data_IF_379854842816
#
_entry.id   IF_379854842816
#
_cell.length_a   1.000
_cell.length_b   1.000
_cell.length_c   1.000
_cell.angle_alpha   90.00
_cell.angle_beta   90.00
_cell.angle_gamma   90.00
#
_symmetry.space_group_name_H-M   'P 1'
#
loop_
_entity.id
_entity.type
_entity.pdbx_description
1 polymer ?
#
# COMPACT_ATOMS: atom_id res chain seq x y z
N UNK A 1 -37.89 -30.54 -37.45
CA UNK A 1 -36.67 -30.38 -37.77
C UNK A 1 -35.72 -29.30 -37.83
N UNK A 2 -34.84 -29.07 -36.87
CA UNK A 2 -33.86 -27.78 -36.95
C UNK A 2 -33.98 -26.35 -36.84
N UNK A 3 -33.96 -25.53 -36.18
CA UNK A 3 -32.30 -24.70 -36.05
C UNK A 3 -32.32 -23.94 -34.87
N UNK A 4 -31.21 -23.96 -34.51
CA UNK A 4 -31.10 -22.87 -33.22
C UNK A 4 -31.15 -21.35 -32.90
N UNK A 5 -31.22 -20.46 -31.86
CA UNK A 5 -30.37 -19.40 -32.17
C UNK A 5 -30.59 -19.30 -30.02
N UNK A 6 -29.32 -18.30 -29.99
CA UNK A 6 -28.28 -17.75 -28.67
C UNK A 6 -28.95 -16.88 -28.00
N UNK A 7 -29.66 -16.94 -27.37
CA UNK A 7 -29.43 -16.01 -25.74
C UNK A 7 -28.51 -16.30 -25.49
N UNK A 8 -27.17 -15.95 -24.87
CA UNK A 8 -26.04 -15.48 -24.36
C UNK A 8 -26.72 -14.36 -23.30
N UNK A 9 -26.70 -15.14 -22.27
CA UNK A 9 -26.67 -14.60 -20.69
C UNK A 9 -25.49 -14.02 -21.12
N UNK A 10 -24.85 -12.80 -21.23
CA UNK A 10 -23.90 -11.97 -21.09
C UNK A 10 -24.35 -11.47 -19.34
N UNK A 11 -24.26 -12.36 -18.30
CA UNK A 11 -24.08 -11.67 -16.84
C UNK A 11 -22.90 -10.49 -17.35
N UNK A 12 -23.78 -9.28 -17.70
CA UNK A 12 -22.60 -8.37 -17.62
C UNK A 12 -22.19 -8.54 -16.11
N UNK A 13 -21.01 -8.85 -15.91
CA UNK A 13 -20.26 -8.61 -14.98
C UNK A 13 -20.03 -7.34 -15.01
N UNK A 14 -20.59 -6.32 -14.19
CA UNK A 14 -19.89 -5.18 -14.23
C UNK A 14 -18.36 -5.59 -13.52
N UNK A 15 -17.52 -5.40 -14.63
CA UNK A 15 -15.89 -5.05 -14.17
C UNK A 15 -16.44 -3.79 -13.09
N UNK A 16 -16.21 -4.20 -11.78
CA UNK A 16 -15.62 -3.32 -11.38
C UNK A 16 -14.40 -3.07 -11.50
N UNK A 17 -14.08 -1.42 -12.25
CA UNK A 17 -12.85 -1.49 -12.66
C UNK A 17 -11.94 -1.52 -11.13
N UNK A 18 -11.69 -2.72 -10.99
CA UNK A 18 -10.33 -2.63 -10.06
C UNK A 18 -9.50 -1.52 -10.18
N UNK A 19 -9.48 -0.70 -9.54
CA UNK A 19 -7.88 0.51 -9.47
C UNK A 19 -6.32 -0.19 -9.60
N UNK A 20 -6.25 -0.62 -10.20
CA UNK A 20 -4.93 -1.92 -9.91
C UNK A 20 -3.73 -1.00 -9.38
N UNK A 21 -3.39 -1.18 -8.54
CA UNK A 21 -1.88 -0.67 -7.73
C UNK A 21 -0.75 -0.32 -8.96
N UNK A 22 0.45 0.60 -7.92
CA UNK A 22 1.18 0.96 -9.23
C UNK A 22 1.74 -0.23 -9.44
N UNK A 23 2.29 -0.22 -10.43
CA UNK A 23 3.33 -1.73 -10.99
C UNK A 23 4.11 -2.02 -9.95
N UNK A 24 4.09 -3.37 -9.80
CA UNK A 24 5.22 -4.09 -8.45
C UNK A 24 4.11 -3.78 -7.10
N UNK A 25 3.13 -3.03 -6.50
CA UNK A 25 2.66 -3.10 -5.77
C UNK A 25 1.05 -4.17 -6.03
N UNK A 26 0.70 -4.57 -4.41
CA UNK A 26 -0.48 -5.35 -4.23
C UNK A 26 -1.93 -4.54 -3.80
N UNK A 27 -2.64 -5.22 -3.19
CA UNK A 27 -3.72 -5.35 -2.62
C UNK A 27 -3.65 -5.63 -1.29
N UNK A 28 -3.97 -5.09 -0.04
CA UNK A 28 -3.98 -5.21 1.14
C UNK A 28 -5.74 -5.91 1.80
N UNK A 29 -6.72 -6.43 2.69
CA UNK A 29 -7.60 -7.11 2.75
C UNK A 29 -9.03 -5.41 3.05
N UNK A 30 -7.80 -4.06 3.08
CA UNK A 30 -9.06 -3.24 2.75
C UNK A 30 -8.91 -2.26 1.70
N UNK A 31 -8.65 -3.57 0.63
CA UNK A 31 -8.44 -2.82 -1.00
C UNK A 31 -7.84 -1.98 -0.91
N UNK A 32 -6.76 -1.47 -0.12
CA UNK A 32 -5.52 -0.40 -0.50
C UNK A 32 -4.37 -0.69 -0.88
N UNK A 33 -3.53 -0.22 -1.96
CA UNK A 33 -2.41 -0.71 -2.05
C UNK A 33 -1.16 -0.46 -1.03
N UNK A 34 -0.54 -1.93 -1.19
CA UNK A 34 0.81 -1.58 -0.31
C UNK A 34 1.78 -1.74 -1.02
N UNK A 35 3.01 -0.59 -0.71
CA UNK A 35 4.09 -0.50 -1.57
C UNK A 35 5.28 -1.17 0.01
N UNK A 36 6.47 -1.35 -0.52
CA UNK A 36 7.53 -1.56 0.76
C UNK A 36 8.93 -1.10 -0.59
N UNK A 37 9.23 0.22 0.42
CA UNK A 37 10.88 0.97 0.03
C UNK A 37 12.15 0.91 0.20
N UNK A 38 13.09 -0.04 -0.30
CA UNK A 38 14.03 0.08 0.47
C UNK A 38 14.80 1.21 0.55
N UNK A 39 14.39 2.09 1.32
CA UNK A 39 14.66 3.29 1.86
C UNK A 39 14.93 3.23 3.17
N UNK A 40 16.42 3.53 3.68
CA UNK A 40 17.14 3.44 5.27
C UNK A 40 16.54 4.67 6.09
N UNK A 41 15.18 4.42 7.07
CA UNK A 41 14.85 5.95 7.53
C UNK A 41 14.23 5.62 8.49
N UNK A 42 14.25 6.67 9.41
CA UNK A 42 13.43 6.59 10.45
C UNK A 42 11.80 6.50 10.77
N UNK A 43 11.20 6.38 11.76
CA UNK A 43 9.75 6.15 11.53
C UNK A 43 9.00 6.98 11.22
N UNK A 44 9.51 8.40 11.82
CA UNK A 44 8.86 9.54 11.35
C UNK A 44 9.36 9.91 10.01
N UNK A 45 10.33 9.70 9.27
CA UNK A 45 10.26 10.04 7.87
C UNK A 45 9.85 9.00 6.98
N UNK A 46 9.47 7.82 7.66
CA UNK A 46 9.25 6.54 6.73
C UNK A 46 7.42 7.02 7.10
N UNK A 47 6.81 7.40 7.63
CA UNK A 47 5.29 8.11 7.77
C UNK A 47 5.63 9.41 6.73
N UNK A 48 6.10 10.36 6.90
CA UNK A 48 6.47 11.58 6.13
C UNK A 48 6.18 11.03 4.65
N UNK A 49 7.71 10.16 4.54
CA UNK A 49 7.12 9.75 3.25
C UNK A 49 5.72 8.66 2.47
N UNK A 50 5.32 7.81 3.37
CA UNK A 50 3.62 7.48 2.91
C UNK A 50 3.17 8.63 2.58
N UNK A 51 2.74 9.17 3.41
CA UNK A 51 1.84 10.77 3.45
C UNK A 51 1.91 11.36 1.89
N UNK A 52 3.47 11.85 2.38
CA UNK A 52 3.41 12.11 0.92
C UNK A 52 3.30 11.30 -1.08
N UNK A 53 2.81 9.79 -0.49
CA UNK A 53 2.70 9.24 -1.45
C UNK A 53 0.86 8.58 -0.40
N UNK A 54 -0.09 9.83 -0.52
CA UNK A 54 -1.52 10.00 -0.09
C UNK A 54 -2.03 8.81 0.50
N UNK A 55 -0.90 8.20 1.06
CA UNK A 55 -1.56 7.08 2.34
C UNK A 55 -0.41 7.05 3.90
N UNK A 56 -0.79 6.02 4.39
CA UNK A 56 0.09 6.32 5.93
C UNK A 56 1.09 4.96 5.91
N UNK A 57 1.90 4.62 6.99
CA UNK A 57 2.94 3.48 7.40
C UNK A 57 1.81 2.55 7.51
N UNK A 58 2.02 1.68 6.95
CA UNK A 58 1.19 0.50 6.82
C UNK A 58 0.31 0.29 8.39
N UNK A 59 -1.32 -0.04 8.21
CA UNK A 59 -1.93 -1.30 9.32
C UNK A 59 -2.19 -2.57 8.94
N UNK A 60 -1.78 -3.06 10.41
CA UNK A 60 -2.31 -4.96 9.88
C UNK A 60 -3.24 -5.51 10.71
N UNK A 61 -4.54 -5.78 10.20
CA UNK A 61 -5.77 -6.08 10.74
C UNK A 61 -5.97 -7.55 10.75
N UNK A 62 -4.99 -8.02 10.05
CA UNK A 62 -4.86 -9.65 9.68
C UNK A 62 -3.56 -10.33 8.90
N UNK A 63 -3.32 -11.24 9.26
CA UNK A 63 -2.31 -12.46 8.42
C UNK A 63 -2.94 -12.39 6.83
N UNK A 64 -3.38 -11.82 5.86
CA UNK A 64 -3.30 -11.58 4.82
C UNK A 64 -3.32 -10.42 4.39
N UNK A 65 -3.36 -9.09 5.13
CA UNK A 65 -2.78 -7.89 4.75
C UNK A 65 -0.64 -8.20 5.23
N UNK A 66 -0.15 -8.68 6.24
CA UNK A 66 0.99 -8.65 6.46
C UNK A 66 1.87 -9.92 5.19
N UNK A 67 0.47 -10.62 4.71
CA UNK A 67 1.36 -11.79 3.75
C UNK A 67 1.34 -10.93 2.17
N UNK A 68 0.61 -9.97 2.00
CA UNK A 68 0.42 -8.66 0.75
C UNK A 68 1.88 -8.15 1.01
N UNK A 69 1.88 -7.43 2.06
CA UNK A 69 3.59 -6.72 2.62
C UNK A 69 4.44 -7.39 2.35
N UNK A 70 4.38 -8.25 3.15
CA UNK A 70 5.66 -9.60 2.65
C UNK A 70 5.63 -9.92 1.09
N UNK A 71 4.76 -9.62 0.05
CA UNK A 71 4.87 -10.16 -1.30
C UNK A 71 5.64 -9.37 -1.87
N UNK A 72 5.64 -7.99 -1.18
CA UNK A 72 5.97 -6.71 -2.03
C UNK A 72 7.80 -6.55 -1.49
N UNK A 73 7.91 -7.09 -0.19
CA UNK A 73 9.22 -6.44 0.33
C UNK A 73 10.13 -6.30 -0.18
N UNK A 74 10.63 -6.84 -1.48
CA UNK A 74 11.75 -7.32 -2.12
C UNK A 74 12.74 -8.09 -1.70
N UNK A 75 13.92 -6.92 -1.05
CA UNK A 75 14.81 -6.96 -0.40
C UNK A 75 15.23 -6.68 0.68
N UNK A 76 14.41 -6.75 1.26
CA UNK A 76 14.18 -6.05 2.84
C UNK A 76 14.07 -6.62 3.49
N UNK A 77 14.98 -6.71 4.67
CA UNK A 77 14.53 -8.13 5.48
C UNK A 77 13.97 -7.45 7.26
N UNK A 78 13.76 -6.34 7.26
CA UNK A 78 13.00 -5.21 8.19
C UNK A 78 11.97 -3.66 7.51
N UNK A 79 10.88 -3.66 8.10
CA UNK A 79 9.91 -2.51 7.56
C UNK A 79 9.41 -2.08 8.62
N UNK A 80 9.39 -0.91 8.78
CA UNK A 80 8.54 -0.37 9.22
C UNK A 80 6.85 -0.33 9.27
N UNK A 81 6.11 -0.72 10.21
CA UNK A 81 4.54 -0.89 10.46
C UNK A 81 3.93 0.65 11.00
N UNK A 82 3.28 0.80 11.00
CA UNK A 82 1.81 2.34 11.19
C UNK A 82 2.12 2.24 13.07
N UNK A 83 2.63 1.37 13.52
CA UNK A 83 2.07 1.24 14.86
C UNK A 83 3.32 2.05 15.75
N UNK A 84 2.76 2.49 16.62
CA UNK A 84 3.54 2.90 17.66
C UNK A 84 2.82 2.75 18.72
N UNK A 85 4.06 2.17 19.74
CA UNK A 85 3.62 1.41 21.46
C UNK A 85 3.96 2.13 22.38
N UNK A 86 3.10 2.35 23.26
CA UNK A 86 3.83 2.89 24.69
C UNK A 86 3.44 2.25 26.05
N UNK A 87 3.99 2.37 26.89
CA UNK A 87 4.24 1.28 28.28
C UNK A 87 2.74 1.22 28.71
N UNK A 88 3.33 -0.24 28.99
CA UNK A 88 1.81 -1.49 29.09
C UNK A 88 1.18 -1.72 28.16
N UNK A 89 1.64 -2.14 26.99
CA UNK A 89 1.11 -2.84 25.78
C UNK A 89 0.06 -2.00 25.11
N UNK A 90 0.09 -0.46 25.17
CA UNK A 90 -1.17 -0.04 24.31
C UNK A 90 -0.35 0.71 23.01
N UNK A 91 -0.70 0.11 22.10
CA UNK A 91 -0.24 0.19 20.72
C UNK A 91 -1.12 1.19 20.04
N UNK A 92 -1.15 1.76 18.92
CA UNK A 92 -1.83 2.58 17.97
C UNK A 92 -1.45 1.95 17.12
N UNK A 93 -1.85 2.33 15.68
CA UNK A 93 -1.83 2.54 14.30
C UNK A 93 -1.99 4.02 13.62
N UNK A 94 -0.87 4.70 12.84
CA UNK A 94 -0.89 6.09 12.34
C UNK A 94 -1.96 6.78 11.99
N UNK A 95 -2.52 5.62 10.89
CA UNK A 95 -4.10 6.22 10.21
C UNK A 95 -5.31 6.29 10.69
N UNK A 96 -5.37 6.23 12.33
CA UNK A 96 -6.00 6.06 12.70
C UNK A 96 -7.38 4.89 13.27
N UNK A 97 -6.81 3.74 12.46
CA UNK A 97 -7.53 2.80 12.45
C UNK A 97 -7.23 1.57 14.11
N UNK A 98 -8.09 1.02 14.49
CA UNK A 98 -8.52 0.25 15.60
C UNK A 98 -6.94 -0.82 15.28
N UNK A 99 -6.44 -0.99 16.62
CA UNK A 99 -5.02 -1.93 16.69
C UNK A 99 -5.74 -3.60 17.59
N UNK A 100 -6.53 -3.87 16.16
CA UNK A 100 -7.27 -5.18 16.29
C UNK A 100 -6.38 -6.51 16.24
N UNK A 101 -5.34 -6.34 15.32
CA UNK A 101 -4.65 -7.33 15.07
C UNK A 101 -3.16 -7.52 16.15
N UNK A 102 -2.92 -8.33 16.39
CA UNK A 102 -1.59 -8.54 16.88
C UNK A 102 -0.66 -9.89 16.59
N UNK A 103 0.96 -9.51 15.99
CA UNK A 103 1.23 -10.76 15.87
C UNK A 103 2.73 -10.18 16.25
N UNK A 104 2.95 -9.92 17.54
CA UNK A 104 4.18 -9.48 17.94
C UNK A 104 5.34 -10.64 18.38
N UNK A 105 6.24 -10.73 18.33
CA UNK A 105 7.21 -12.46 18.40
C UNK A 105 7.10 -12.21 19.74
N UNK A 106 7.00 -13.46 20.25
CA UNK A 106 7.17 -14.26 21.75
C UNK A 106 8.54 -13.25 22.56
N UNK A 107 8.17 -13.29 23.66
CA UNK A 107 8.95 -11.67 24.26
C UNK A 107 8.98 -10.44 23.93
N UNK A 108 8.30 -9.89 23.11
CA UNK A 108 8.33 -8.76 22.83
C UNK A 108 6.54 -8.31 23.12
N UNK A 109 5.88 -7.75 24.23
CA UNK A 109 4.47 -7.45 24.44
C UNK A 109 4.08 -6.13 23.43
N UNK A 110 5.05 -5.51 23.01
CA UNK A 110 4.95 -4.01 21.79
C UNK A 110 5.11 -2.83 23.11
N UNK A 111 6.35 -2.43 23.58
CA UNK A 111 6.26 -1.55 24.47
C UNK A 111 7.42 -0.22 23.85
N UNK A 112 6.82 0.76 24.46
CA UNK A 112 7.69 2.40 24.37
C UNK A 112 8.64 2.27 22.85
N UNK A 113 7.84 2.06 22.01
CA UNK A 113 8.87 2.24 20.71
C UNK A 113 7.78 1.71 19.41
N UNK A 114 8.36 2.05 18.47
CA UNK A 114 7.94 1.97 16.85
C UNK A 114 7.68 -0.02 16.73
N UNK A 115 6.64 0.18 16.04
CA UNK A 115 6.55 -1.65 15.40
C UNK A 115 7.66 -1.61 14.25
N UNK A 116 8.00 -2.70 14.06
CA UNK A 116 8.60 -3.11 13.06
C UNK A 116 8.33 -4.90 12.65
N UNK A 117 8.15 -5.00 11.42
CA UNK A 117 7.99 -5.99 11.12
C UNK A 117 9.15 -7.09 10.28
N UNK A 118 8.75 -8.40 10.96
CA UNK A 118 10.27 -9.21 10.05
C UNK A 118 9.71 -9.46 8.82
N UNK A 119 10.54 -9.61 7.70
CA UNK A 119 9.97 -9.78 6.19
C UNK A 119 9.85 -11.48 6.28
N UNK A 120 10.49 -12.47 7.03
CA UNK A 120 10.51 -13.72 6.53
C UNK A 120 9.18 -14.48 7.58
N UNK A 121 9.39 -14.07 8.78
CA UNK A 121 8.19 -14.55 9.64
C UNK A 121 6.90 -14.11 9.86
N UNK A 122 6.65 -12.89 9.46
CA UNK A 122 5.59 -11.73 9.42
C UNK A 122 5.47 -10.87 10.88
N UNK A 123 6.16 -11.70 11.55
CA UNK A 123 6.14 -11.08 13.12
C UNK A 123 6.57 -9.85 13.49
N UNK A 124 5.98 -9.04 14.29
CA UNK A 124 6.46 -8.01 14.80
C UNK A 124 7.51 -7.96 16.02
N UNK A 125 7.96 -6.80 16.27
CA UNK A 125 8.78 -6.15 17.42
C UNK A 125 8.57 -4.81 17.73
N UNK A 126 9.18 -4.13 18.39
CA UNK A 126 9.27 -2.78 18.64
C UNK A 126 11.06 -2.54 19.06
N UNK A 127 11.31 -0.91 18.17
CA UNK A 127 12.26 -0.80 17.77
C UNK A 127 12.30 0.92 18.30
N UNK A 128 13.42 1.39 18.74
CA UNK A 128 13.85 2.90 18.98
C UNK A 128 12.56 3.56 18.01
N UNK A 129 12.21 4.77 17.85
CA UNK A 129 11.87 4.96 16.57
C UNK A 129 13.04 6.10 15.79
N UNK A 130 13.78 5.80 16.25
CA UNK A 130 15.18 6.96 15.96
C UNK A 130 16.22 5.51 15.10
N UNK A 131 15.96 4.50 15.24
CA UNK A 131 16.16 3.29 14.26
C UNK A 131 15.94 3.46 13.05
N UNK A 132 16.88 3.20 11.98
CA UNK A 132 16.20 2.80 10.28
C UNK A 132 16.17 1.28 10.19
N UNK A 133 14.41 1.39 9.34
CA UNK A 133 14.37 0.48 8.46
C UNK A 133 13.87 0.62 7.20
N UNK A 134 13.42 -0.44 6.27
CA UNK A 134 12.66 -0.26 4.94
C UNK A 134 11.42 0.74 5.42
N UNK A 135 10.64 1.05 4.39
CA UNK A 135 9.03 1.79 4.54
C UNK A 135 8.18 1.02 3.83
N UNK A 136 7.30 0.40 5.03
CA UNK A 136 5.57 0.19 4.27
C UNK A 136 4.48 1.09 4.52
N UNK A 137 3.86 1.08 3.18
CA UNK A 137 3.07 2.24 3.10
C UNK A 137 1.91 1.33 3.01
N UNK A 138 1.02 1.74 3.26
CA UNK A 138 -0.40 1.51 2.58
C UNK A 138 -0.99 3.03 1.71
N UNK A 139 -1.37 2.82 0.61
CA UNK A 139 -1.70 3.89 0.09
C UNK A 139 -3.43 3.64 -0.48
N UNK A 140 -3.94 5.00 -0.44
CA UNK A 140 -5.04 4.85 -1.03
C UNK A 140 -5.46 4.91 -2.51
N UNK A 141 -6.04 3.85 -2.82
CA UNK A 141 -6.01 3.50 -4.38
C UNK A 141 -5.68 4.41 -5.85
N UNK A 142 -5.83 5.44 -5.59
CA UNK A 142 -5.67 6.28 -6.89
C UNK A 142 -4.95 7.53 -6.25
N UNK A 143 -4.10 8.08 -6.62
CA UNK A 143 -3.43 9.66 -7.05
C UNK A 143 -4.55 10.61 -7.66
N UNK A 144 -4.44 12.06 -7.42
CA UNK A 144 -5.35 12.64 -8.06
C UNK A 144 -5.06 13.23 -9.47
N UNK A 145 -3.88 12.47 -10.40
CA UNK A 145 -3.12 12.64 -11.37
C UNK A 145 -1.45 12.13 -11.55
N UNK A 146 -1.14 11.69 -12.90
CA UNK A 146 0.10 11.66 -12.83
C UNK A 146 1.35 11.87 -12.34
N UNK A 147 0.93 13.45 -12.10
CA UNK A 147 2.08 14.32 -11.78
C UNK A 147 2.20 14.16 -10.37
N UNK A 148 1.16 13.66 -9.53
CA UNK A 148 1.13 13.12 -8.01
C UNK A 148 1.98 11.66 -7.98
N UNK A 149 1.72 10.97 -8.95
CA UNK A 149 2.29 9.75 -9.34
C UNK A 149 3.81 10.27 -9.12
N UNK A 150 4.04 11.29 -10.38
CA UNK A 150 5.75 11.16 -10.78
C UNK A 150 6.44 11.84 -9.98
N UNK A 151 6.13 12.85 -8.61
CA UNK A 151 6.55 13.09 -7.40
C UNK A 151 6.82 12.59 -5.82
N UNK A 152 5.52 11.52 -6.40
CA UNK A 152 5.28 9.90 -5.67
C UNK A 152 6.76 9.04 -5.75
N UNK A 153 7.46 9.54 -6.79
CA UNK A 153 8.83 8.55 -7.40
C UNK A 153 8.52 7.71 -8.46
N UNK A 154 7.45 7.67 -8.78
CA UNK A 154 6.97 6.69 -10.27
C UNK A 154 7.11 7.26 -11.73
N UNK A 155 8.27 7.08 -11.57
CA UNK A 155 8.71 8.11 -12.99
C UNK A 155 8.75 6.96 -14.38
N UNK A 156 8.40 5.90 -14.08
CA UNK A 156 8.39 5.49 -15.69
C UNK A 156 7.02 5.52 -16.19
N UNK A 157 6.78 6.03 -17.51
CA UNK A 157 5.91 5.96 -18.30
C UNK A 157 5.20 4.84 -18.85
N UNK A 158 3.65 4.83 -18.18
CA UNK A 158 3.20 3.58 -18.01
C UNK A 158 1.66 3.73 -17.69
N UNK A 159 0.55 2.89 -17.88
CA UNK A 159 -0.69 2.96 -17.24
C UNK A 159 -0.65 2.55 -15.93
N UNK A 160 -1.54 3.80 -15.32
CA UNK A 160 -1.50 4.43 -14.25
C UNK A 160 -3.40 4.50 -13.55
N UNK A 161 -3.48 4.43 -12.63
CA UNK A 161 -4.86 4.63 -11.94
C UNK A 161 -4.58 6.23 -11.53
N UNK A 162 -5.52 7.00 -12.10
CA UNK A 162 -5.81 8.56 -11.49
C UNK A 162 -7.45 8.71 -11.53
N UNK A 163 -7.33 9.83 -10.41
CA UNK A 163 -8.44 10.56 -9.76
C UNK A 163 -9.61 11.46 -10.66
N UNK A 164 -10.22 10.81 -12.02
CA UNK A 164 -10.77 12.04 -12.66
C UNK A 164 -12.22 12.40 -12.12
N UNK A 165 -12.87 13.15 -11.63
CA UNK A 165 -13.54 13.75 -11.06
C UNK A 165 -14.02 12.63 -9.87
N UNK A 166 -12.84 12.13 -8.83
CA UNK A 166 -13.27 11.58 -7.76
C UNK A 166 -13.47 9.85 -8.34
N UNK A 167 -13.22 9.45 -9.34
CA UNK A 167 -13.25 7.99 -9.77
C UNK A 167 -11.95 7.75 -10.46
N UNK A 168 -11.68 6.38 -9.84
CA UNK A 168 -10.46 5.94 -10.53
C UNK A 168 -10.69 5.23 -11.57
N UNK A 169 -9.68 5.56 -12.46
CA UNK A 169 -9.55 5.57 -13.76
C UNK A 169 -8.35 5.55 -14.31
N UNK A 170 -8.04 4.34 -15.06
CA UNK A 170 -6.56 4.11 -15.48
C UNK A 170 -6.55 4.71 -17.05
N UNK A 171 -5.51 5.61 -17.02
CA UNK A 171 -4.62 6.60 -17.81
C UNK A 171 -3.21 6.24 -18.63
N UNK A 172 -2.89 6.20 -19.03
CA UNK A 172 -1.33 6.19 -19.61
C UNK A 172 -0.67 7.81 -19.39
N UNK A 173 -0.10 7.50 -18.00
CA UNK A 173 0.74 8.72 -18.00
C UNK A 173 2.45 8.96 -18.63
N UNK A 174 2.73 9.56 -19.15
CA UNK A 174 3.83 9.91 -19.53
C UNK A 174 4.69 10.97 -18.73
N UNK A 175 5.42 10.49 -17.72
CA UNK A 175 6.21 10.61 -17.27
C UNK A 175 7.74 11.40 -17.63
N UNK A 176 7.99 11.13 -18.86
CA UNK A 176 8.97 11.49 -19.84
C UNK A 176 9.43 12.70 -20.44
N UNK A 177 7.81 13.05 -21.37
CA UNK A 177 7.99 13.94 -22.50
C UNK A 177 7.00 15.52 -21.81
N UNK A 178 6.66 14.81 -20.78
CA UNK A 178 5.63 16.33 -20.16
C UNK A 178 5.48 16.49 -18.31
N UNK A 179 6.27 15.71 -17.37
CA UNK A 179 6.47 15.70 -16.18
C UNK A 179 4.99 14.98 -16.05
N UNK A 180 4.37 14.31 -15.92
CA UNK A 180 2.93 13.81 -15.17
C UNK A 180 2.00 13.94 -16.13
N UNK A 181 2.07 14.02 -17.60
CA UNK A 181 0.84 14.26 -18.53
C UNK A 181 0.03 13.18 -18.84
N UNK A 182 -1.50 13.18 -18.73
CA UNK A 182 -2.31 11.77 -19.12
C UNK A 182 -3.14 11.97 -20.46
N UNK A 183 -3.13 10.94 -21.34
CA UNK A 183 -4.15 10.80 -21.76
C UNK A 183 -5.53 8.94 -21.30
N UNK A 184 -6.49 9.58 -21.46
CA UNK A 184 -7.96 8.59 -21.91
C UNK A 184 -7.97 7.20 -22.98
N UNK A 185 -7.60 6.36 -22.84
CA UNK A 185 -7.97 5.13 -23.57
C UNK A 185 -9.64 5.05 -23.57
N UNK A 186 -10.50 5.44 -24.69
CA UNK A 186 -11.92 5.09 -25.29
C UNK A 186 -11.68 3.42 -26.03
#
# INVERSE_FOLDING_TARGET
MIFFSIVCYFLAIFGVVNGDCAPGDVKNTQENCVHVENLASTWQEAENFCVAHNGHLASVHNAFDMTSLRKVAGICTNFWLGGQCQSGSKCKWVDGTDFDYRNFRNGNQGSDNCVVADTKSGTWSTQPCTATSCIACEIKGAMQDCQDWMKAGYTDSGKYTILVNGKETEVWCDMQTYGGGWILFQ
#
